data_IF_724625550604
#
_entry.id   IF_724625550604
#
_cell.length_a   1.000
_cell.length_b   1.000
_cell.length_c   1.000
_cell.angle_alpha   90.00
_cell.angle_beta   90.00
_cell.angle_gamma   90.00
#
_symmetry.space_group_name_H-M   'P 1'
#
loop_
_entity.id
_entity.type
_entity.pdbx_description
1 polymer ?
#
# COMPACT_ATOMS: atom_id res chain seq x y z
N UNK A 1 -22.14 -16.28 10.62
CA UNK A 1 -20.57 -15.91 9.83
C UNK A 1 -19.87 -14.47 9.96
N UNK A 2 -20.77 -13.70 10.69
CA UNK A 2 -20.00 -12.12 11.01
C UNK A 2 -19.26 -11.58 12.23
N UNK A 3 -19.14 -12.94 13.24
CA UNK A 3 -18.34 -12.59 14.46
C UNK A 3 -16.72 -12.74 14.84
N UNK A 4 -16.50 -13.25 13.29
CA UNK A 4 -15.28 -13.31 13.76
C UNK A 4 -13.89 -12.61 12.87
N UNK A 5 -14.30 -11.54 12.13
CA UNK A 5 -13.96 -9.87 11.79
C UNK A 5 -13.90 -8.89 12.50
N UNK A 6 -13.91 -8.65 13.87
CA UNK A 6 -13.74 -7.98 14.76
C UNK A 6 -12.94 -7.95 15.98
N UNK A 7 -11.78 -8.75 15.71
CA UNK A 7 -10.10 -9.04 16.40
C UNK A 7 -9.34 -8.08 16.33
N UNK A 8 -9.24 -6.90 15.55
CA UNK A 8 -8.50 -6.01 15.38
C UNK A 8 -8.59 -4.61 14.77
N UNK A 9 -10.11 -4.58 15.20
CA UNK A 9 -10.32 -2.75 15.23
C UNK A 9 -10.12 -2.16 16.41
N UNK A 10 -9.63 -0.80 16.22
CA UNK A 10 -9.31 0.02 17.25
C UNK A 10 -10.58 0.33 18.07
N UNK A 11 -10.34 0.47 19.54
CA UNK A 11 -12.02 0.65 20.41
C UNK A 11 -12.01 1.49 20.32
N UNK A 12 -12.97 2.70 19.22
CA UNK A 12 -13.03 4.05 19.24
C UNK A 12 -13.94 4.72 19.98
N UNK A 13 -14.80 4.36 21.05
CA UNK A 13 -15.67 4.36 22.06
C UNK A 13 -14.66 5.08 23.18
N UNK A 14 -13.55 5.38 23.39
CA UNK A 14 -11.97 5.82 24.36
C UNK A 14 -12.29 7.11 23.48
N UNK A 15 -12.48 7.36 22.87
CA UNK A 15 -12.18 9.13 21.98
C UNK A 15 -12.78 10.02 21.83
N UNK A 16 -12.68 11.35 21.91
CA UNK A 16 -13.81 12.47 22.11
C UNK A 16 -14.94 12.25 21.22
N UNK A 17 -16.40 12.78 21.40
CA UNK A 17 -17.38 12.40 20.55
C UNK A 17 -16.77 13.58 19.43
N UNK A 18 -16.25 14.41 19.33
CA UNK A 18 -16.44 14.82 18.32
C UNK A 18 -15.39 14.21 17.42
N UNK A 19 -14.38 13.46 17.49
CA UNK A 19 -13.22 12.44 16.59
C UNK A 19 -14.59 11.27 16.38
N UNK A 20 -15.14 10.93 17.44
CA UNK A 20 -16.08 9.45 16.95
C UNK A 20 -17.07 9.96 16.12
N UNK A 21 -17.88 11.00 16.05
CA UNK A 21 -18.43 11.32 15.12
C UNK A 21 -17.58 11.47 13.38
N UNK A 22 -17.00 12.23 13.48
CA UNK A 22 -15.34 12.08 12.37
C UNK A 22 -15.73 10.40 12.02
N UNK A 23 -15.32 9.84 12.98
CA UNK A 23 -14.91 8.26 12.84
C UNK A 23 -15.90 7.40 12.14
N UNK A 24 -17.35 8.05 12.62
CA UNK A 24 -19.00 7.46 12.11
C UNK A 24 -19.10 8.17 10.79
N UNK A 25 -18.40 9.07 10.33
CA UNK A 25 -18.30 9.74 8.51
C UNK A 25 -17.77 9.29 8.17
N UNK A 26 -16.28 8.95 8.30
CA UNK A 26 -15.62 7.95 7.44
C UNK A 26 -16.09 7.13 7.30
N UNK A 27 -16.38 6.14 8.53
CA UNK A 27 -16.24 4.83 8.31
C UNK A 27 -17.60 4.26 7.15
N UNK A 28 -18.69 5.17 7.77
CA UNK A 28 -20.24 4.48 7.72
C UNK A 28 -20.82 5.14 6.26
N UNK A 29 -20.21 6.64 5.99
CA UNK A 29 -20.49 7.34 5.26
C UNK A 29 -19.95 7.23 3.72
N UNK A 30 -18.39 7.82 4.12
CA UNK A 30 -17.54 7.50 3.06
C UNK A 30 -16.50 6.14 2.73
N UNK A 31 -17.13 5.13 4.01
CA UNK A 31 -17.04 3.68 3.42
C UNK A 31 -15.35 3.65 3.71
N UNK A 32 -15.10 4.02 4.51
CA UNK A 32 -13.20 4.32 4.69
C UNK A 32 -12.58 2.44 4.92
N UNK A 33 -12.26 2.27 5.16
CA UNK A 33 -11.67 1.16 5.56
C UNK A 33 -10.98 1.17 7.27
N UNK A 34 -11.19 0.23 7.71
CA UNK A 34 -10.68 0.33 9.51
C UNK A 34 -9.51 1.01 9.21
N UNK A 35 -8.60 0.41 8.80
CA UNK A 35 -7.07 0.80 8.58
C UNK A 35 -7.09 2.48 8.09
N UNK A 36 -7.81 3.06 7.61
CA UNK A 36 -8.13 4.34 7.15
C UNK A 36 -8.26 4.99 8.26
N UNK A 37 -9.13 4.62 8.70
CA UNK A 37 -9.72 5.35 9.93
C UNK A 37 -8.84 5.41 11.05
N UNK A 38 -8.27 3.88 11.17
CA UNK A 38 -7.29 3.88 12.45
C UNK A 38 -6.22 5.22 12.18
N UNK A 39 -5.35 5.15 10.97
CA UNK A 39 -4.55 6.12 10.48
C UNK A 39 -5.04 7.62 10.80
N UNK A 40 -6.61 7.68 10.39
CA UNK A 40 -6.72 9.16 10.95
C UNK A 40 -6.82 9.44 12.05
N UNK A 41 -7.42 8.50 13.36
CA UNK A 41 -7.59 8.39 14.21
C UNK A 41 -5.76 8.95 15.11
N UNK A 42 -5.31 8.12 14.57
CA UNK A 42 -3.84 8.09 15.61
C UNK A 42 -3.53 9.29 15.30
N UNK A 43 -3.73 9.85 13.45
CA UNK A 43 -3.13 11.23 13.38
C UNK A 43 -3.80 12.34 14.27
N UNK A 44 -4.64 12.62 14.46
CA UNK A 44 -5.28 13.42 15.26
C UNK A 44 -5.36 13.21 16.53
N UNK A 45 -5.08 11.79 17.50
CA UNK A 45 -4.46 11.38 18.65
C UNK A 45 -3.54 12.91 18.95
N UNK A 46 -2.40 12.45 17.94
CA UNK A 46 -0.62 12.96 18.37
C UNK A 46 -1.06 14.60 17.83
N UNK A 47 -1.97 14.89 17.07
CA UNK A 47 -2.48 16.75 17.13
C UNK A 47 -2.56 16.94 18.01
N UNK A 48 -3.74 16.70 18.49
CA UNK A 48 -4.72 16.85 19.78
C UNK A 48 -3.69 17.37 21.26
N UNK A 49 -2.78 16.02 21.83
CA UNK A 49 -2.03 15.75 22.25
C UNK A 49 -0.80 16.52 22.20
N UNK A 50 -0.06 17.19 21.19
CA UNK A 50 0.33 18.38 21.15
C UNK A 50 0.07 19.55 21.45
N UNK A 51 -1.39 19.96 20.89
CA UNK A 51 -2.13 21.17 20.94
C UNK A 51 -2.09 21.39 22.93
N UNK A 52 -2.94 20.27 23.50
CA UNK A 52 -2.88 20.24 25.12
C UNK A 52 -1.62 20.40 25.87
N UNK A 53 -0.27 19.34 25.33
CA UNK A 53 0.99 19.93 26.02
C UNK A 53 1.75 21.23 25.66
N UNK A 54 1.47 21.92 24.46
CA UNK A 54 1.66 22.93 24.18
C UNK A 54 1.06 24.81 25.18
N UNK A 55 -0.22 24.32 25.50
CA UNK A 55 -0.98 24.95 25.84
C UNK A 55 -0.89 25.25 27.97
N UNK A 56 -0.95 23.56 28.30
CA UNK A 56 -0.71 23.61 28.98
C UNK A 56 1.51 23.82 29.83
N UNK A 57 1.90 23.97 29.02
CA UNK A 57 3.41 24.11 28.90
C UNK A 57 3.93 22.71 29.35
N UNK A 58 3.57 21.70 28.68
CA UNK A 58 4.01 20.62 29.29
C UNK A 58 5.28 20.24 27.75
N UNK A 59 6.72 19.72 28.06
CA UNK A 59 7.19 19.65 27.35
C UNK A 59 7.04 18.33 26.12
N UNK A 60 6.96 18.57 24.71
CA UNK A 60 6.62 17.50 23.97
C UNK A 60 7.73 16.51 23.83
N UNK A 61 9.11 16.35 24.68
CA UNK A 61 10.34 15.66 24.46
C UNK A 61 10.14 14.56 25.75
N UNK A 62 9.59 14.77 26.90
CA UNK A 62 9.39 14.20 28.14
C UNK A 62 8.42 12.38 27.97
N UNK A 63 8.54 12.30 29.22
CA UNK A 63 7.53 11.23 29.20
C UNK A 63 6.53 11.88 29.70
N UNK A 64 5.90 13.07 30.72
CA UNK A 64 4.45 13.47 30.54
C UNK A 64 3.78 13.65 29.56
N UNK A 65 4.27 13.98 28.26
CA UNK A 65 4.05 13.99 26.70
C UNK A 65 3.08 12.89 26.44
N UNK A 66 3.89 11.51 26.93
CA UNK A 66 2.66 10.44 26.30
C UNK A 66 1.77 9.95 27.31
N UNK A 67 1.55 10.81 28.65
CA UNK A 67 0.32 10.47 29.69
C UNK A 67 -0.50 11.71 29.44
N UNK A 68 -0.56 12.79 28.55
CA UNK A 68 -1.38 14.21 27.94
C UNK A 68 -2.77 12.57 27.46
N UNK A 69 -3.88 12.85 28.02
CA UNK A 69 -5.05 12.66 27.49
C UNK A 69 -5.68 13.47 26.86
N UNK A 70 -6.35 12.90 25.78
CA UNK A 70 -7.30 13.97 24.69
C UNK A 70 -8.71 13.92 25.09
N UNK A 71 -8.99 13.16 26.39
CA UNK A 71 -10.89 13.39 26.70
C UNK A 71 -11.23 14.66 26.72
N UNK A 72 -10.57 15.86 27.22
CA UNK A 72 -10.94 17.22 27.42
C UNK A 72 -10.99 17.77 25.66
N UNK A 73 -11.01 17.11 24.43
CA UNK A 73 -11.11 17.71 23.05
C UNK A 73 -12.11 17.70 23.20
N UNK A 74 -12.76 19.02 22.84
CA UNK A 74 -14.61 19.30 22.52
C UNK A 74 -14.22 20.10 21.50
N UNK A 75 -16.01 20.67 20.84
CA UNK A 75 -16.15 21.53 19.89
C UNK A 75 -15.57 22.78 20.40
N UNK A 76 -14.93 23.70 21.20
CA UNK A 76 -14.77 24.68 21.99
C UNK A 76 -13.14 24.71 21.30
N UNK A 77 -12.75 24.08 22.04
CA UNK A 77 -11.08 23.26 21.99
C UNK A 77 -10.76 23.20 20.23
N UNK A 78 -11.23 22.53 19.42
CA UNK A 78 -11.62 22.40 18.34
C UNK A 78 -11.64 23.54 17.37
N UNK A 79 -12.73 24.65 17.68
CA UNK A 79 -12.64 25.26 17.09
C UNK A 79 -11.96 26.90 17.97
N UNK A 80 -11.04 26.51 18.76
CA UNK A 80 -10.55 27.74 19.12
C UNK A 80 -9.03 27.27 18.07
N UNK A 81 -8.57 26.43 17.79
CA UNK A 81 -7.33 25.88 17.20
C UNK A 81 -7.00 27.34 15.47
N UNK A 82 -6.18 27.44 15.59
CA UNK A 82 -5.53 28.53 14.48
C UNK A 82 -4.26 27.71 13.21
N UNK A 83 -4.40 28.16 12.30
CA UNK A 83 -3.39 28.04 10.99
C UNK A 83 -1.59 28.18 12.08
N UNK A 84 -1.53 28.82 12.87
CA UNK A 84 -0.27 28.69 13.62
C UNK A 84 -0.38 27.20 14.21
N UNK A 85 -0.93 27.46 15.05
CA UNK A 85 -1.28 25.79 16.31
C UNK A 85 -0.77 24.63 15.19
N UNK A 86 -1.22 24.51 13.67
CA UNK A 86 -0.72 23.35 12.94
C UNK A 86 0.19 23.44 12.21
N UNK A 87 1.09 25.22 11.99
CA UNK A 87 2.48 25.02 11.94
C UNK A 87 3.22 24.42 12.92
N UNK A 88 3.33 25.11 14.45
CA UNK A 88 3.52 24.58 15.33
C UNK A 88 3.95 22.97 15.15
N UNK A 89 2.98 22.26 15.59
CA UNK A 89 2.62 20.92 15.13
C UNK A 89 3.38 20.17 14.26
N UNK A 90 3.75 20.64 12.66
CA UNK A 90 4.32 20.28 11.96
C UNK A 90 5.73 20.71 12.49
N UNK A 91 5.92 21.42 12.72
CA UNK A 91 7.93 21.92 13.02
C UNK A 91 8.01 20.44 14.56
N UNK A 92 6.99 20.67 14.92
CA UNK A 92 7.02 19.61 16.07
C UNK A 92 7.29 18.26 15.51
N UNK A 93 6.35 17.90 14.41
CA UNK A 93 6.99 16.18 13.89
C UNK A 93 8.01 16.29 13.14
N UNK A 94 8.57 17.57 12.48
CA UNK A 94 10.01 17.32 11.98
C UNK A 94 11.06 17.40 12.85
N UNK A 95 11.10 17.92 13.48
CA UNK A 95 12.28 18.44 14.56
C UNK A 95 12.14 17.21 15.79
N UNK A 96 11.05 17.12 16.64
CA UNK A 96 11.20 16.36 17.76
C UNK A 96 10.93 14.54 17.10
N UNK A 97 10.42 14.18 16.65
CA UNK A 97 9.57 13.37 15.40
C UNK A 97 10.37 12.64 14.63
N UNK A 98 11.35 13.35 14.30
CA UNK A 98 11.53 13.19 12.66
C UNK A 98 11.27 12.84 11.70
N UNK A 99 9.96 13.38 11.51
CA UNK A 99 9.21 12.84 10.40
C UNK A 99 9.96 13.30 9.12
N UNK A 100 9.47 12.13 8.32
CA UNK A 100 9.96 12.52 6.67
C UNK A 100 8.59 13.36 5.85
N UNK A 101 8.93 14.18 5.04
CA UNK A 101 8.03 15.02 4.36
C UNK A 101 6.64 13.90 3.94
N UNK A 102 6.72 12.77 3.84
CA UNK A 102 5.40 11.97 3.68
C UNK A 102 4.78 11.96 4.78
N UNK A 103 4.65 11.64 5.82
CA UNK A 103 4.63 11.33 7.36
C UNK A 103 3.64 12.80 7.33
N UNK A 104 4.69 13.84 7.27
CA UNK A 104 3.79 15.32 7.78
C UNK A 104 2.50 15.21 6.78
N UNK A 105 2.75 14.88 5.38
CA UNK A 105 1.92 14.81 4.61
C UNK A 105 0.46 14.07 4.87
N UNK A 106 0.96 13.05 5.47
CA UNK A 106 -0.45 12.20 6.07
C UNK A 106 -0.64 13.16 7.04
N UNK A 107 0.22 13.67 8.16
CA UNK A 107 -0.59 14.33 9.18
C UNK A 107 -1.52 15.06 9.19
N UNK A 108 -1.31 16.22 7.93
CA UNK A 108 -1.53 17.21 7.47
C UNK A 108 -3.07 16.76 6.70
N UNK A 109 -3.33 16.02 5.68
CA UNK A 109 -4.38 15.25 5.53
C UNK A 109 -5.13 15.02 6.43
N UNK A 110 -5.23 14.34 7.39
CA UNK A 110 -5.40 13.69 8.48
C UNK A 110 -6.89 15.15 9.20
N UNK A 111 -5.93 16.34 9.81
CA UNK A 111 -5.98 17.85 10.17
C UNK A 111 -7.24 18.21 8.94
N UNK A 112 -6.75 18.32 7.69
CA UNK A 112 -7.57 18.87 6.52
C UNK A 112 -9.15 18.08 6.76
N UNK A 113 -8.99 16.94 6.47
CA UNK A 113 -10.27 16.02 6.24
C UNK A 113 -10.86 16.10 7.56
N UNK A 114 -10.57 16.28 8.59
CA UNK A 114 -11.16 16.64 10.18
C UNK A 114 -12.14 17.79 10.03
N UNK A 115 -10.67 19.05 10.22
CA UNK A 115 -11.39 20.79 9.84
C UNK A 115 -12.44 20.20 8.55
N UNK A 116 -12.31 19.95 7.59
CA UNK A 116 -13.36 20.25 6.00
C UNK A 116 -14.19 19.20 7.03
N UNK A 117 -14.67 18.31 7.21
CA UNK A 117 -15.72 17.52 8.30
C UNK A 117 -16.58 18.51 8.87
N UNK A 118 -15.66 19.23 9.86
CA UNK A 118 -16.56 20.17 11.04
C UNK A 118 -16.94 21.45 10.11
N UNK A 119 -16.74 21.88 9.64
CA UNK A 119 -16.72 23.43 8.76
C UNK A 119 -17.85 22.80 7.23
N UNK A 120 -17.98 21.98 6.45
CA UNK A 120 -18.33 21.65 5.10
C UNK A 120 -19.49 20.86 5.50
N UNK A 121 -19.65 19.99 6.61
CA UNK A 121 -20.78 19.02 6.74
C UNK A 121 -21.42 19.01 8.15
N UNK A 122 -21.11 19.62 9.18
CA UNK A 122 -21.31 19.59 10.43
C UNK A 122 -21.70 21.30 10.32
N UNK A 123 -21.40 22.29 9.68
CA UNK A 123 -21.29 23.51 9.55
C UNK A 123 -21.39 23.79 11.23
N UNK A 124 -20.29 23.44 12.33
CA UNK A 124 -19.98 23.43 13.42
C UNK A 124 -19.59 25.07 13.82
N UNK A 125 -18.53 25.37 12.47
CA UNK A 125 -18.11 26.73 12.36
C UNK A 125 -17.72 27.15 10.85
N UNK A 126 -17.69 28.53 10.55
CA UNK A 126 -17.15 28.66 9.67
C UNK A 126 -15.47 29.04 8.86
N UNK A 127 -14.83 28.91 10.03
CA UNK A 127 -13.32 29.43 9.56
C UNK A 127 -12.53 27.41 9.69
N UNK A 128 -12.06 27.20 8.28
CA UNK A 128 -11.20 26.16 8.56
C UNK A 128 -9.77 26.52 8.59
N UNK A 129 -9.26 26.15 9.55
CA UNK A 129 -7.51 26.56 9.89
C UNK A 129 -6.73 26.17 8.97
N UNK A 130 -6.93 24.71 8.66
CA UNK A 130 -6.24 23.56 7.56
C UNK A 130 -6.65 24.27 5.79
N UNK A 131 -7.44 25.36 5.94
CA UNK A 131 -8.09 25.04 3.92
C UNK A 131 -6.92 25.41 3.39
N UNK A 132 -5.78 26.86 3.56
CA UNK A 132 -4.71 27.04 3.15
C UNK A 132 -3.28 26.99 3.27
N UNK A 133 -2.96 25.93 4.50
CA UNK A 133 -1.98 25.14 4.11
C UNK A 133 -1.33 23.97 3.20
N UNK A 134 -0.10 24.72 2.74
CA UNK A 134 0.23 23.92 1.63
C UNK A 134 1.06 22.10 1.79
N UNK A 135 0.66 21.32 1.16
CA UNK A 135 1.24 19.90 1.77
C UNK A 135 2.53 20.24 1.68
N UNK A 136 3.19 19.31 2.31
CA UNK A 136 4.95 19.63 2.60
C UNK A 136 5.15 18.53 1.29
N UNK A 137 6.44 19.33 -0.02
CA UNK A 137 6.98 19.13 -1.00
C UNK A 137 7.73 17.73 -0.92
N UNK A 138 6.93 16.58 -1.13
CA UNK A 138 7.59 15.44 -1.74
C UNK A 138 8.59 15.37 -2.62
N UNK A 139 10.15 14.94 -2.31
CA UNK A 139 11.19 14.64 -2.96
C UNK A 139 10.36 13.61 -4.23
N UNK A 140 9.90 13.40 -5.34
CA UNK A 140 10.10 12.41 -6.40
C UNK A 140 11.21 11.63 -6.34
N UNK A 141 11.53 10.81 -5.86
CA UNK A 141 12.88 9.71 -6.14
C UNK A 141 12.14 8.61 -7.39
N UNK A 142 13.11 8.63 -8.59
CA UNK A 142 12.95 7.73 -9.03
C UNK A 142 12.21 6.40 -8.61
N UNK A 143 11.27 5.39 -9.15
CA UNK A 143 11.15 4.02 -8.73
C UNK A 143 12.09 3.45 -8.52
N UNK A 144 12.71 2.51 -7.51
CA UNK A 144 13.36 1.70 -7.53
C UNK A 144 12.92 0.10 -7.65
N UNK A 145 13.15 -0.32 -8.26
CA UNK A 145 12.77 -1.70 -9.10
C UNK A 145 14.12 -2.50 -9.13
N UNK A 146 13.64 -3.75 -9.40
CA UNK A 146 14.76 -4.93 -9.78
C UNK A 146 15.01 -5.12 -11.20
N UNK A 147 16.02 -5.17 -11.45
CA UNK A 147 16.70 -5.64 -12.97
C UNK A 147 15.96 -6.91 -12.99
N UNK A 148 16.19 -7.29 -14.19
CA UNK A 148 15.45 -8.50 -14.72
C UNK A 148 16.30 -9.47 -14.07
N UNK A 149 17.64 -9.03 -14.28
CA UNK A 149 18.80 -10.08 -13.53
C UNK A 149 18.86 -10.68 -12.49
N UNK A 150 18.23 -8.98 -11.32
CA UNK A 150 17.66 -9.51 -9.98
C UNK A 150 16.83 -9.91 -9.67
N UNK A 151 15.76 -9.95 -10.52
CA UNK A 151 14.46 -10.80 -10.52
C UNK A 151 14.61 -12.33 -10.87
N UNK A 152 15.25 -12.47 -11.69
CA UNK A 152 15.92 -14.10 -11.49
C UNK A 152 16.74 -14.77 -10.61
N UNK A 153 17.62 -13.71 -10.13
CA UNK A 153 19.11 -14.37 -8.94
C UNK A 153 17.64 -14.23 -8.10
N UNK A 154 16.43 -13.46 -7.59
CA UNK A 154 15.28 -13.45 -6.34
C UNK A 154 14.68 -14.53 -6.34
N UNK A 155 14.48 -15.49 -7.84
CA UNK A 155 13.26 -16.25 -8.32
C UNK A 155 14.17 -17.69 -7.61
N UNK A 156 15.32 -17.72 -8.25
CA UNK A 156 16.81 -19.02 -8.41
C UNK A 156 17.00 -19.24 -6.51
N UNK A 157 17.22 -18.40 -5.47
CA UNK A 157 17.36 -18.12 -4.44
C UNK A 157 16.16 -19.08 -3.71
N UNK A 158 15.09 -18.67 -4.18
CA UNK A 158 13.64 -19.06 -3.82
C UNK A 158 13.46 -20.59 -3.95
N UNK A 159 13.91 -20.90 -5.39
CA UNK A 159 13.33 -21.99 -5.72
C UNK A 159 14.73 -23.29 -5.32
N UNK A 160 15.74 -22.83 -4.97
CA UNK A 160 16.96 -23.57 -4.33
C UNK A 160 16.85 -23.29 -3.06
N UNK A 161 16.36 -23.03 -2.05
CA UNK A 161 16.15 -22.99 -0.74
C UNK A 161 15.23 -24.38 -0.03
N UNK A 162 16.41 -25.19 0.06
CA UNK A 162 16.10 -26.70 0.66
C UNK A 162 16.01 -26.58 1.99
N UNK A 163 16.17 -25.75 3.05
CA UNK A 163 15.66 -25.81 4.52
C UNK A 163 14.51 -25.34 4.31
N UNK A 164 13.46 -24.75 3.42
CA UNK A 164 12.45 -24.21 3.58
C UNK A 164 11.41 -25.24 3.37
N UNK A 165 10.50 -25.53 4.37
CA UNK A 165 9.18 -26.45 4.20
C UNK A 165 7.92 -25.95 3.42
N UNK A 166 8.18 -24.90 2.89
CA UNK A 166 7.42 -23.91 2.49
C UNK A 166 7.75 -23.47 0.90
N UNK A 167 8.53 -23.89 0.28
CA UNK A 167 9.22 -23.42 -0.85
C UNK A 167 8.46 -23.01 -1.77
N UNK A 168 7.55 -24.32 -2.19
CA UNK A 168 6.36 -24.27 -3.43
C UNK A 168 5.75 -23.41 -3.05
N UNK A 169 5.48 -22.77 -2.40
CA UNK A 169 4.55 -21.42 -1.65
C UNK A 169 5.42 -20.03 -2.09
N UNK A 170 6.37 -19.98 -1.29
CA UNK A 170 7.10 -18.82 -1.12
C UNK A 170 7.70 -18.50 -2.62
N UNK A 171 7.95 -19.45 -3.07
CA UNK A 171 8.08 -19.19 -4.83
C UNK A 171 7.15 -19.29 -5.32
N UNK A 172 5.78 -19.40 -5.57
CA UNK A 172 4.36 -19.12 -5.71
C UNK A 172 4.07 -17.72 -5.57
N UNK A 173 3.98 -17.13 -4.57
CA UNK A 173 3.82 -15.76 -4.39
C UNK A 173 4.84 -14.93 -4.85
N UNK A 174 6.26 -15.34 -4.80
CA UNK A 174 7.01 -14.27 -5.48
C UNK A 174 7.30 -14.54 -7.06
N UNK A 175 6.69 -15.27 -7.50
CA UNK A 175 6.44 -15.51 -9.25
C UNK A 175 5.28 -14.33 -9.28
N UNK A 176 3.96 -14.49 -8.73
CA UNK A 176 3.17 -13.42 -9.21
C UNK A 176 3.46 -12.41 -8.77
N UNK A 177 3.89 -12.00 -7.86
CA UNK A 177 4.35 -10.85 -7.55
C UNK A 177 4.79 -9.93 -8.74
N UNK A 178 5.77 -10.86 -9.05
CA UNK A 178 6.97 -9.95 -10.13
C UNK A 178 6.68 -10.80 -11.35
N UNK A 179 4.98 -11.11 -11.81
CA UNK A 179 4.75 -11.45 -12.98
C UNK A 179 3.36 -10.63 -13.17
N UNK A 180 2.43 -10.36 -12.44
CA UNK A 180 1.26 -10.24 -12.24
C UNK A 180 1.22 -8.95 -11.81
N UNK A 181 2.21 -8.60 -10.81
CA UNK A 181 2.20 -6.92 -10.15
C UNK A 181 0.93 -6.80 -9.26
N UNK A 182 0.53 -7.71 -8.76
CA UNK A 182 -0.45 -7.99 -7.82
C UNK A 182 -0.22 -6.98 -6.28
N UNK A 183 -1.71 -6.53 -5.73
CA UNK A 183 -1.02 -6.11 -4.26
C UNK A 183 -0.74 -7.32 -3.11
N UNK A 184 -0.03 -6.53 -2.27
CA UNK A 184 -0.06 -7.84 -1.13
C UNK A 184 -1.54 -8.05 -0.84
N UNK A 185 -2.36 -7.21 -0.45
CA UNK A 185 -3.87 -7.61 0.21
C UNK A 185 -4.44 -8.28 -0.79
N UNK A 186 -4.25 -8.38 -2.11
CA UNK A 186 -4.88 -8.81 -3.00
C UNK A 186 -4.59 -10.33 -2.61
N UNK A 187 -3.05 -10.72 -2.64
CA UNK A 187 -2.06 -11.85 -2.75
C UNK A 187 -3.01 -12.67 -1.37
N UNK A 188 -2.94 -11.98 -0.76
CA UNK A 188 -3.34 -12.66 0.66
C UNK A 188 -4.22 -13.37 1.13
N UNK A 189 -5.66 -12.67 0.09
CA UNK A 189 -6.73 -12.42 -0.32
C UNK A 189 -6.93 -13.85 -1.12
N UNK A 190 -6.35 -14.39 -1.85
CA UNK A 190 -6.84 -15.37 -2.62
C UNK A 190 -7.13 -16.63 -1.90
N UNK A 191 -8.41 -17.09 -2.99
CA UNK A 191 -8.86 -18.64 -2.19
C UNK A 191 -8.78 -19.52 -3.13
N UNK A 192 -8.68 -20.92 -3.04
CA UNK A 192 -8.42 -22.25 -3.89
C UNK A 192 -9.27 -21.55 -5.27
N UNK A 193 -10.62 -21.30 -4.73
CA UNK A 193 -11.85 -20.66 -5.60
C UNK A 193 -12.08 -19.90 -6.54
N UNK A 194 -10.93 -19.03 -5.80
CA UNK A 194 -10.47 -17.96 -7.13
C UNK A 194 -9.83 -18.17 -8.49
N UNK A 195 -8.91 -19.32 -8.65
CA UNK A 195 -8.21 -19.69 -9.53
C UNK A 195 -9.34 -20.74 -10.74
N UNK A 196 -9.12 -20.48 -11.73
CA UNK A 196 -9.74 -21.33 -12.58
C UNK A 196 -8.97 -22.57 -13.01
N UNK A 197 -9.91 -23.64 -13.23
CA UNK A 197 -9.59 -24.68 -13.75
C UNK A 197 -8.38 -24.66 -14.60
N UNK A 198 -8.11 -24.19 -15.12
CA UNK A 198 -6.86 -24.70 -16.14
C UNK A 198 -5.80 -23.55 -15.66
N UNK A 199 -5.71 -22.79 -14.47
CA UNK A 199 -4.86 -21.64 -14.33
C UNK A 199 -4.56 -20.81 -14.95
N UNK A 200 -5.80 -20.28 -16.83
CA UNK A 200 -5.32 -19.63 -16.90
C UNK A 200 -5.75 -18.39 -16.41
N UNK A 201 -6.34 -18.22 -15.61
CA UNK A 201 -6.58 -16.38 -15.03
C UNK A 201 -7.07 -17.05 -13.06
N UNK A 202 -6.72 -15.74 -12.62
CA UNK A 202 -7.31 -15.90 -10.94
C UNK A 202 -7.46 -14.31 -10.95
N UNK A 203 -8.72 -14.45 -10.32
CA UNK A 203 -9.89 -13.64 -9.64
C UNK A 203 -9.67 -13.17 -8.48
N UNK A 204 -8.91 -11.51 -8.05
CA UNK A 204 -8.60 -10.99 -7.05
C UNK A 204 -9.80 -10.14 -6.72
N UNK A 205 -9.91 -9.76 -5.49
CA UNK A 205 -10.50 -8.61 -4.47
C UNK A 205 -9.70 -7.11 -4.72
N UNK A 206 -9.66 -6.39 -5.32
CA UNK A 206 -9.15 -5.11 -5.29
C UNK A 206 -9.42 -4.00 -4.05
N UNK A 207 -8.96 -2.45 -3.96
CA UNK A 207 -9.48 -1.27 -3.28
C UNK A 207 -10.90 -1.59 -3.56
N UNK A 208 -12.15 -1.03 -2.26
CA UNK A 208 -13.05 -0.60 -2.60
C UNK A 208 -14.48 -2.26 -2.90
N UNK A 209 -13.65 -2.92 -3.03
CA UNK A 209 -14.43 -4.30 -2.91
C UNK A 209 -14.44 -4.49 -4.38
N UNK A 210 -13.52 -4.09 -5.82
CA UNK A 210 -13.90 -4.70 -6.62
C UNK A 210 -13.04 -5.87 -7.43
N UNK A 211 -13.78 -6.19 -8.12
CA UNK A 211 -12.82 -7.80 -8.81
C UNK A 211 -12.53 -7.42 -9.76
N UNK A 212 -10.90 -7.77 -9.84
CA UNK A 212 -10.39 -8.61 -11.32
C UNK A 212 -9.85 -9.52 -11.76
N UNK A 213 -10.05 -9.94 -13.23
CA UNK A 213 -9.56 -10.80 -13.37
C UNK A 213 -7.51 -10.56 -13.65
N UNK A 214 -6.80 -11.26 -13.27
CA UNK A 214 -5.52 -11.57 -13.52
C UNK A 214 -5.35 -12.94 -14.48
N UNK A 215 -4.79 -12.54 -15.25
CA UNK A 215 -4.04 -13.38 -16.77
C UNK A 215 -2.82 -14.22 -15.96
N UNK A 216 -3.05 -15.56 -16.18
CA UNK A 216 -1.85 -16.11 -15.47
C UNK A 216 -0.73 -16.50 -16.96
N UNK A 217 0.59 -15.83 -17.03
CA UNK A 217 1.40 -16.46 -17.87
C UNK A 217 2.25 -18.12 -17.61
N UNK A 218 2.61 -18.75 -18.11
CA UNK A 218 3.19 -19.72 -18.18
C UNK A 218 3.87 -20.20 -16.67
N UNK A 219 5.29 -19.21 -16.70
CA UNK A 219 5.70 -19.18 -15.07
C UNK A 219 5.03 -19.04 -14.01
N UNK A 220 3.60 -18.65 -14.01
CA UNK A 220 2.47 -18.42 -12.81
C UNK A 220 1.83 -19.75 -12.75
N UNK A 221 1.50 -20.38 -13.85
CA UNK A 221 1.05 -21.87 -13.68
C UNK A 221 2.26 -22.76 -13.24
N UNK A 222 3.59 -22.91 -14.12
CA UNK A 222 4.00 -23.56 -13.35
C UNK A 222 4.63 -23.72 -12.09
N UNK A 223 4.83 -22.29 -11.28
CA UNK A 223 4.84 -22.10 -10.19
C UNK A 223 3.69 -22.09 -9.04
N UNK A 224 2.51 -22.44 -9.60
CA UNK A 224 1.22 -22.36 -8.56
C UNK A 224 0.83 -23.59 -8.79
N UNK A 225 1.65 -24.88 -9.56
CA UNK A 225 0.73 -25.93 -10.02
C UNK A 225 1.06 -26.72 -8.72
N UNK A 226 2.42 -27.31 -8.21
CA UNK A 226 3.34 -27.69 -7.34
C UNK A 226 2.42 -27.28 -5.89
N UNK A 227 2.25 -25.87 -5.43
CA UNK A 227 1.91 -25.54 -4.62
C UNK A 227 0.24 -25.82 -4.42
N UNK A 228 -0.25 -25.73 -5.49
CA UNK A 228 -2.03 -26.07 -5.49
C UNK A 228 -2.11 -27.77 -5.23
N UNK A 229 -1.23 -28.31 -5.47
CA UNK A 229 -0.81 -29.99 -5.42
C UNK A 229 -1.14 -29.94 -3.81
N UNK A 230 0.44 -29.76 -3.23
CA UNK A 230 0.53 -29.93 -1.78
C UNK A 230 -0.50 -29.09 -1.05
N UNK A 231 -1.38 -27.91 -1.50
CA UNK A 231 -2.38 -27.29 -0.92
C UNK A 231 -3.94 -28.57 -0.37
N UNK A 232 -3.66 -28.99 -1.56
CA UNK A 232 -5.04 -29.90 -1.82
C UNK A 232 -4.92 -31.43 -0.87
N UNK A 233 -3.17 -31.85 -0.89
CA UNK A 233 -3.01 -33.15 -0.31
C UNK A 233 -3.32 -32.74 1.05
N UNK A 234 -2.81 -31.49 1.58
CA UNK A 234 -2.69 -30.83 2.71
C UNK A 234 -4.31 -30.93 3.34
N UNK A 235 -5.16 -30.61 2.54
CA UNK A 235 -6.68 -30.11 2.90
C UNK A 235 -7.35 -31.91 3.13
N UNK A 236 -7.08 -32.76 2.41
CA UNK A 236 -7.18 -34.11 2.69
C UNK A 236 -6.66 -34.86 3.58
N UNK A 237 -5.56 -34.48 4.67
CA UNK A 237 -4.97 -35.13 5.33
C UNK A 237 -5.19 -34.46 7.06
N UNK A 238 -5.37 -33.49 6.84
CA UNK A 238 -6.06 -32.25 7.93
C UNK A 238 -7.15 -31.55 7.56
N UNK A 239 -8.13 -31.44 8.83
CA UNK A 239 -8.79 -30.32 9.20
C UNK A 239 -8.37 -28.57 8.87
N UNK A 240 -8.31 -28.68 7.59
CA UNK A 240 -8.07 -26.75 7.45
C UNK A 240 -9.27 -26.27 6.73
N UNK A 241 -9.71 -25.47 7.82
CA UNK A 241 -11.18 -24.41 7.68
C UNK A 241 -10.84 -23.15 7.47
N UNK A 242 -10.41 -23.37 6.27
CA UNK A 242 -9.96 -21.55 5.36
C UNK A 242 -9.79 -22.65 4.17
N UNK A 243 -10.73 -21.63 2.87
CA UNK A 243 -10.16 -21.82 1.83
C UNK A 243 -9.27 -20.55 0.74
N UNK A 244 -8.32 -20.77 1.92
CA UNK A 244 -7.14 -19.75 1.75
C UNK A 244 -6.00 -20.64 0.57
N UNK A 245 -5.82 -20.18 -0.48
CA UNK A 245 -4.62 -20.47 -1.18
C UNK A 245 -3.43 -20.72 -0.86
N UNK A 246 -3.25 -19.61 -0.21
CA UNK A 246 -1.81 -19.20 0.73
C UNK A 246 -1.81 -19.81 2.19
N UNK A 247 -1.49 -20.55 3.00
CA UNK A 247 -1.46 -20.58 4.32
C UNK A 247 -0.13 -20.23 4.86
N UNK A 248 -0.29 -20.05 6.41
CA UNK A 248 0.86 -19.95 7.32
C UNK A 248 1.30 -21.64 7.44
N UNK A 249 2.12 -21.38 8.64
CA UNK A 249 3.01 -22.82 9.52
C UNK A 249 1.61 -23.11 10.19
N UNK A 250 0.33 -22.62 10.93
CA UNK A 250 -0.63 -22.29 11.65
C UNK A 250 -1.65 -22.91 10.67
N UNK A 251 -1.73 -23.56 9.39
CA UNK A 251 -2.79 -23.93 8.49
C UNK A 251 -3.63 -23.20 8.20
N UNK A 252 -3.57 -21.72 8.82
CA UNK A 252 -4.53 -20.31 8.75
C UNK A 252 -4.00 -19.91 7.32
N UNK A 253 -4.84 -18.50 7.10
CA UNK A 253 -4.62 -17.89 5.96
C UNK A 253 -3.25 -16.93 6.05
N UNK A 254 -2.11 -16.82 5.43
CA UNK A 254 -0.96 -16.03 5.50
C UNK A 254 -1.51 -14.83 5.83
N UNK A 255 -0.51 -14.33 6.40
CA UNK A 255 -0.71 -13.00 6.73
C UNK A 255 -0.03 -11.96 6.25
N UNK A 256 -0.20 -10.53 5.94
CA UNK A 256 0.71 -9.54 5.05
C UNK A 256 1.70 -9.12 5.65
N UNK A 257 1.77 -9.36 7.17
CA UNK A 257 3.41 -9.36 7.81
C UNK A 257 4.00 -10.80 7.43
N UNK A 258 3.49 -11.93 7.27
CA UNK A 258 4.41 -13.28 7.26
C UNK A 258 4.96 -13.35 5.76
N UNK A 259 4.39 -12.93 4.80
CA UNK A 259 4.60 -12.28 3.56
C UNK A 259 5.78 -11.28 3.27
N UNK A 260 5.45 -10.33 3.63
CA UNK A 260 6.41 -9.24 4.35
C UNK A 260 7.52 -10.12 4.62
N UNK A 261 7.90 -10.72 5.47
CA UNK A 261 9.01 -11.43 6.05
C UNK A 261 9.89 -12.09 5.29
N UNK A 262 8.75 -13.43 4.81
CA UNK A 262 9.33 -14.06 3.28
C UNK A 262 9.77 -13.27 2.05
N UNK A 263 9.43 -12.44 1.87
CA UNK A 263 10.43 -11.78 1.22
C UNK A 263 11.76 -10.61 1.28
N UNK A 264 11.62 -10.33 2.13
CA UNK A 264 12.89 -9.91 3.38
C UNK A 264 14.26 -10.98 3.15
N UNK A 265 13.44 -12.10 3.73
CA UNK A 265 14.32 -12.90 3.88
C UNK A 265 14.72 -13.28 2.19
N UNK A 266 14.25 -13.60 1.29
CA UNK A 266 14.67 -14.13 0.11
C UNK A 266 15.40 -12.96 -0.85
N UNK A 267 15.18 -11.59 -0.14
CA UNK A 267 15.79 -10.47 -0.89
C UNK A 267 17.06 -10.13 -0.21
N UNK A 268 17.39 -10.64 1.45
CA UNK A 268 18.61 -10.58 2.03
C UNK A 268 19.47 -11.81 1.22
N UNK A 269 19.04 -13.06 1.93
CA UNK A 269 19.82 -14.32 0.84
C UNK A 269 19.84 -14.39 -0.88
N UNK A 270 19.77 -13.64 -1.49
CA UNK A 270 19.95 -13.24 -3.25
C UNK A 270 21.05 -12.09 -2.99
N UNK A 271 21.13 -11.43 -1.75
CA UNK A 271 22.50 -10.44 -1.89
C UNK A 271 21.83 -8.96 -2.01
N UNK A 272 20.40 -8.86 -2.40
CA UNK A 272 19.48 -7.79 -2.34
C UNK A 272 19.58 -6.80 -1.28
N UNK A 273 19.81 -6.65 -0.05
CA UNK A 273 18.91 -6.57 1.30
C UNK A 273 19.66 -4.98 1.11
N UNK A 274 20.79 -4.69 0.62
CA UNK A 274 21.39 -2.86 0.65
C UNK A 274 19.95 -1.93 -0.36
N UNK A 275 19.39 -2.96 -1.23
CA UNK A 275 18.68 -1.90 -1.94
C UNK A 275 17.30 -1.51 -1.15
N UNK A 276 16.99 -1.75 -0.37
CA UNK A 276 15.72 -1.41 0.34
C UNK A 276 14.32 -2.16 0.05
N UNK A 277 14.69 -3.02 -0.66
CA UNK A 277 13.80 -3.69 -1.75
C UNK A 277 12.58 -3.27 -0.79
N UNK A 278 11.28 -3.65 -1.09
CA UNK A 278 10.03 -4.18 -0.66
C UNK A 278 9.09 -5.17 -1.53
N UNK A 279 8.21 -5.74 -0.63
CA UNK A 279 6.66 -6.05 -1.57
C UNK A 279 6.44 -5.20 -2.47
N UNK A 280 6.22 -4.32 -2.21
CA UNK A 280 5.52 -2.83 -3.04
C UNK A 280 6.37 -2.76 -4.03
N UNK A 281 8.03 -2.76 -4.15
CA UNK A 281 8.82 -2.70 -5.09
C UNK A 281 8.64 -3.95 -6.04
N UNK A 282 8.39 -5.09 -5.48
CA UNK A 282 8.18 -6.18 -6.74
C UNK A 282 6.82 -6.09 -7.53
N UNK A 283 6.37 -5.38 -7.00
CA UNK A 283 4.78 -4.91 -8.01
C UNK A 283 5.31 -4.06 -9.04
N UNK A 284 6.30 -2.71 -8.34
CA UNK A 284 6.98 -1.85 -9.35
C UNK A 284 7.81 -2.49 -10.52
N UNK A 285 8.29 -3.49 -10.31
CA UNK A 285 9.39 -4.34 -11.10
C UNK A 285 8.39 -5.00 -11.77
N UNK A 286 7.83 -5.73 -11.35
CA UNK A 286 6.46 -6.35 -12.59
C UNK A 286 5.78 -5.37 -13.58
N UNK A 287 5.61 -4.39 -13.25
CA UNK A 287 4.94 -3.21 -14.41
C UNK A 287 6.02 -2.09 -14.75
N UNK A 288 7.27 -1.95 -14.29
CA UNK A 288 8.12 -1.58 -15.46
C UNK A 288 9.06 -2.64 -15.85
N UNK A 289 9.32 -3.93 -16.01
CA UNK A 289 9.53 -4.76 -17.25
C UNK A 289 8.70 -4.84 -18.33
N UNK A 290 7.38 -5.26 -18.02
CA UNK A 290 6.01 -5.22 -18.71
C UNK A 290 6.55 -3.99 -19.66
N UNK A 291 6.36 -3.27 -19.27
CA UNK A 291 6.41 -1.48 -20.08
C UNK A 291 7.86 -1.59 -20.74
N UNK A 292 8.78 -2.14 -19.98
CA UNK A 292 9.84 -1.87 -21.06
C UNK A 292 10.12 -2.92 -22.18
N UNK A 293 9.65 -3.77 -22.29
CA UNK A 293 9.25 -4.86 -22.96
C UNK A 293 8.59 -4.10 -24.17
N UNK A 294 7.88 -3.28 -24.25
CA UNK A 294 8.03 -2.26 -25.26
C UNK A 294 6.56 -3.00 -25.98
N UNK A 295 6.05 -3.53 -25.71
CA UNK A 295 4.64 -4.50 -26.28
C UNK A 295 3.34 -4.59 -25.50
N UNK A 296 3.58 -3.33 -24.40
CA UNK A 296 2.02 -3.05 -23.39
C UNK A 296 2.30 -1.29 -23.42
N UNK A 297 1.13 -1.48 -23.22
CA UNK A 297 0.86 0.24 -23.65
C UNK A 297 0.26 0.84 -22.55
N UNK A 298 0.36 1.86 -22.17
CA UNK A 298 0.25 2.06 -20.77
C UNK A 298 -1.08 2.07 -19.98
N UNK A 299 -1.95 1.93 -20.94
CA UNK A 299 -3.66 1.96 -20.52
C UNK A 299 -4.03 0.27 -19.95
N UNK A 300 -3.26 -0.58 -20.84
CA UNK A 300 -3.27 -1.57 -20.54
C UNK A 300 -2.25 -2.47 -19.10
N UNK A 301 -1.37 -1.61 -19.13
CA UNK A 301 -0.53 -1.72 -17.41
C UNK A 301 -1.87 -1.12 -16.81
N UNK A 302 -2.10 -0.22 -16.96
CA UNK A 302 -2.90 0.14 -15.53
C UNK A 302 -4.00 -1.03 -15.35
N UNK A 303 -4.92 -1.24 -16.35
CA UNK A 303 -5.89 -2.16 -16.15
C UNK A 303 -5.21 -3.28 -15.28
N UNK A 304 -3.85 -4.07 -16.31
CA UNK A 304 -3.50 -5.10 -15.46
C UNK A 304 -2.99 -5.28 -13.82
N UNK A 305 -2.57 -3.48 -13.84
CA UNK A 305 -2.30 -3.08 -12.61
C UNK A 305 -3.34 -2.63 -11.25
N UNK A 306 -4.81 -2.69 -12.07
CA UNK A 306 -5.91 -2.47 -11.24
C UNK A 306 -5.76 -1.02 -10.85
N UNK A 307 -4.90 0.12 -11.25
CA UNK A 307 -4.67 1.80 -10.82
C UNK A 307 -6.31 2.60 -11.31
N UNK A 308 -6.79 3.10 -10.08
CA UNK A 308 -8.10 3.85 -10.92
C UNK A 308 -8.13 4.94 -11.66
N UNK A 309 -6.79 5.59 -11.27
CA UNK A 309 -6.18 6.88 -12.19
C UNK A 309 -4.55 6.45 -12.37
N UNK A 310 -4.87 6.90 -14.11
CA UNK A 310 -3.56 6.89 -15.07
C UNK A 310 -2.11 7.25 -14.75
N UNK A 311 -2.24 8.39 -13.96
CA UNK A 311 -1.40 9.40 -12.81
C UNK A 311 -0.43 8.16 -11.83
N UNK A 312 -1.01 6.90 -11.61
CA UNK A 312 -0.42 5.97 -10.90
C UNK A 312 0.91 5.55 -11.57
N UNK A 313 0.05 5.04 -12.81
CA UNK A 313 0.42 4.16 -13.87
C UNK A 313 2.06 4.95 -14.79
N UNK A 314 2.01 6.36 -14.73
CA UNK A 314 2.87 7.36 -15.30
C UNK A 314 4.00 6.86 -14.52
N UNK A 315 4.21 6.71 -13.52
CA UNK A 315 5.63 6.86 -12.58
C UNK A 315 6.04 6.01 -13.53
N UNK A 316 5.70 4.59 -14.57
CA UNK A 316 6.50 3.65 -15.11
C UNK A 316 6.61 3.77 -16.39
N UNK A 317 6.78 5.56 -17.17
CA UNK A 317 6.76 6.02 -18.10
C UNK A 317 7.98 6.71 -18.23
N UNK A 318 8.47 6.63 -17.26
CA UNK A 318 9.99 7.50 -17.29
C UNK A 318 10.82 6.94 -18.84
N UNK A 319 10.56 7.58 -19.96
CA UNK A 319 10.90 7.05 -20.92
C UNK A 319 12.72 6.76 -20.89
N UNK A 320 12.91 5.71 -21.21
CA UNK A 320 14.85 5.93 -21.06
C UNK A 320 15.00 6.61 -23.07
N UNK A 321 16.25 7.14 -23.06
CA UNK A 321 16.81 7.72 -23.80
C UNK A 321 16.87 6.81 -25.03
N UNK A 322 16.90 5.48 -24.63
CA UNK A 322 16.85 4.61 -25.94
C UNK A 322 15.55 4.80 -26.35
N UNK A 323 14.17 4.62 -25.84
CA UNK A 323 13.25 4.36 -26.21
C UNK A 323 12.98 5.59 -26.93
N UNK A 324 13.31 7.19 -26.16
CA UNK A 324 12.77 8.11 -27.23
C UNK A 324 13.68 7.89 -28.24
N UNK A 325 15.03 7.92 -28.48
CA UNK A 325 15.77 7.58 -30.03
C UNK A 325 15.18 6.34 -30.63
N UNK A 326 14.62 5.17 -29.92
CA UNK A 326 14.06 4.39 -30.64
C UNK A 326 12.27 4.65 -31.55
N UNK A 327 11.89 5.50 -30.55
CA UNK A 327 10.17 6.25 -31.38
C UNK A 327 10.88 7.01 -31.82
N UNK A 328 12.00 8.12 -32.26
CA UNK A 328 12.45 9.26 -33.31
C UNK A 328 12.41 8.47 -35.12
N UNK A 329 13.04 7.64 -34.19
CA UNK A 329 13.69 6.27 -35.64
C UNK A 329 12.64 5.99 -36.14
N UNK A 330 11.95 5.31 -35.37
CA UNK A 330 10.51 5.22 -36.63
C UNK A 330 9.85 6.06 -36.78
N UNK A 331 9.57 7.52 -36.56
CA UNK A 331 8.87 8.13 -37.28
C UNK A 331 8.88 8.05 -38.99
N UNK A 332 7.54 8.01 -39.23
CA UNK A 332 7.33 7.08 -40.72
C UNK A 332 8.23 8.51 -41.80
N UNK A 333 8.94 10.07 -41.29
CA UNK A 333 9.95 10.98 -41.68
C UNK A 333 10.96 10.43 -41.84
N UNK A 334 11.66 9.80 -40.61
CA UNK A 334 12.51 9.47 -40.28
C UNK A 334 13.86 9.46 -41.63
N UNK A 335 13.17 8.59 -42.44
CA UNK A 335 13.49 8.25 -43.80
C UNK A 335 13.09 8.89 -45.00
N UNK A 336 13.20 9.96 -45.02
CA UNK A 336 12.63 10.59 -46.04
C UNK A 336 14.10 10.83 -47.06
N UNK A 337 13.50 10.10 -48.47
CA UNK A 337 14.61 9.65 -49.58
C UNK A 337 15.10 11.20 -50.01
N UNK A 338 16.29 11.91 -49.93
CA UNK A 338 17.03 13.14 -50.15
C UNK A 338 16.31 13.45 -51.57
N UNK A 339 16.05 11.85 -52.60
CA UNK A 339 15.85 11.98 -53.91
C UNK A 339 14.92 12.16 -54.96
N UNK A 340 13.59 12.36 -53.74
CA UNK A 340 12.18 12.63 -53.78
C UNK A 340 12.10 14.34 -53.96
N UNK A 341 12.72 15.02 -53.27
CA UNK A 341 12.06 16.38 -52.32
C UNK A 341 13.22 17.14 -53.79
#
# INVERSE_FOLDING_TARGET
MEVQKMKNSMDYTQYPPIIQEFISYKSVIQGCSSKTVDEYVLDLKIFFKFLIASRCGISTDGEEFEEVSIDSVDLEMVQSVKTEDIYAFLMYATNTRNNQNASKARKLSAIKAFYRYLVAKRHYFDDNPAINIESPKQRKSLPKYLSLEESLVLLETVKNDKESKSTTRDYAIITLFLNCGMRLSELVGININDIDRDLRSLRVLGKGNKERIIYLNEACRDALMPHITERLELARNTKINTNALFLSRLEKRISEKTVQWMVYKYLDLAGLESKHYSVHKLRHTAATLMYQSGNVDVRVLKDILGHEQLNTTQIYTHVSNESMEKAMSQNPLAKVDKDKL
#
